data_IF_830230482295
#
_entry.id   IF_830230482295
#
_cell.length_a   1.000
_cell.length_b   1.000
_cell.length_c   1.000
_cell.angle_alpha   90.00
_cell.angle_beta   90.00
_cell.angle_gamma   90.00
#
_symmetry.space_group_name_H-M   'P 1'
#
loop_
_entity.id
_entity.type
_entity.pdbx_description
1 polymer ?
#
# COMPACT_ATOMS: atom_id res chain seq x y z
N UNK A 1 45.38 -11.09 -12.35
CA UNK A 1 44.04 -11.54 -12.80
C UNK A 1 43.65 -10.24 -12.02
N UNK A 2 42.86 -9.27 -12.38
CA UNK A 2 42.17 -8.21 -11.95
C UNK A 2 40.56 -8.29 -12.21
N UNK A 3 40.18 -8.77 -10.80
CA UNK A 3 38.47 -8.36 -10.36
C UNK A 3 37.92 -7.43 -10.90
N UNK A 4 36.86 -7.11 -11.64
CA UNK A 4 36.06 -6.06 -11.72
C UNK A 4 35.82 -5.09 -10.20
N UNK A 5 35.51 -5.76 -9.55
CA UNK A 5 35.36 -4.77 -8.05
C UNK A 5 36.96 -4.25 -7.72
N UNK A 6 38.27 -4.73 -8.09
CA UNK A 6 39.36 -4.06 -7.84
C UNK A 6 39.53 -2.58 -8.97
N UNK A 7 38.70 -2.31 -10.51
CA UNK A 7 38.95 -2.01 -11.11
C UNK A 7 38.01 -0.76 -10.76
N UNK A 8 37.11 -0.41 -9.88
CA UNK A 8 36.26 0.50 -9.42
C UNK A 8 34.36 0.07 -10.12
N UNK A 9 34.41 -0.67 -10.63
CA UNK A 9 32.94 -0.88 -11.78
C UNK A 9 32.23 -0.98 -10.94
N UNK A 10 31.59 -0.03 -10.35
CA UNK A 10 30.22 -0.38 -9.51
C UNK A 10 29.11 -0.13 -10.55
N UNK A 11 28.78 -1.14 -11.19
CA UNK A 11 27.26 -1.11 -11.95
C UNK A 11 25.89 -0.82 -11.10
N UNK A 12 25.30 0.27 -10.73
CA UNK A 12 23.86 -0.50 -9.92
C UNK A 12 22.84 -1.42 -10.70
N UNK A 13 22.83 -2.17 -9.84
CA UNK A 13 22.09 -3.62 -10.17
C UNK A 13 20.38 -2.75 -11.28
N UNK A 14 20.18 -3.02 -12.15
CA UNK A 14 19.40 -2.99 -12.91
C UNK A 14 17.59 -2.97 -12.24
N UNK A 15 17.41 -4.07 -11.53
CA UNK A 15 16.18 -4.51 -11.08
C UNK A 15 15.95 -3.49 -9.68
N UNK A 16 17.28 -2.56 -9.58
CA UNK A 16 16.77 -1.56 -8.30
C UNK A 16 17.35 0.15 -9.37
N UNK A 17 17.20 0.25 -10.25
CA UNK A 17 17.74 1.46 -10.76
C UNK A 17 16.38 2.13 -10.54
N UNK A 18 15.18 1.94 -10.75
CA UNK A 18 14.33 2.63 -11.03
C UNK A 18 13.62 2.81 -9.09
N UNK A 19 14.23 2.52 -8.39
CA UNK A 19 13.51 2.65 -7.11
C UNK A 19 13.71 4.08 -6.66
N UNK A 20 14.60 4.87 -6.91
CA UNK A 20 15.82 6.11 -7.02
C UNK A 20 14.82 7.63 -7.46
N UNK A 21 13.91 6.93 -8.14
CA UNK A 21 12.65 7.73 -9.05
C UNK A 21 11.12 7.99 -8.58
N UNK A 22 11.00 7.44 -6.63
CA UNK A 22 9.81 8.04 -6.53
C UNK A 22 10.31 9.55 -5.89
N UNK A 23 9.84 10.76 -6.48
CA UNK A 23 9.29 12.08 -6.10
C UNK A 23 8.72 11.51 -5.17
N UNK A 24 9.33 12.11 -3.91
CA UNK A 24 8.84 11.83 -2.65
C UNK A 24 7.43 12.97 -3.12
N UNK A 25 6.33 13.11 -3.70
CA UNK A 25 5.37 13.36 -3.54
C UNK A 25 4.73 13.74 -2.56
N UNK A 26 4.23 14.75 -1.80
CA UNK A 26 3.53 15.07 -1.01
C UNK A 26 2.40 14.35 -0.32
N UNK A 27 1.71 13.55 -1.64
CA UNK A 27 0.38 13.03 -1.47
C UNK A 27 0.07 12.78 0.18
N UNK A 28 -0.86 13.05 0.92
CA UNK A 28 -1.09 13.21 1.94
C UNK A 28 -1.72 11.81 2.28
N UNK A 29 -0.53 10.66 2.65
CA UNK A 29 -0.89 9.27 2.92
C UNK A 29 -1.97 9.44 4.61
N UNK A 30 -3.25 9.18 4.83
CA UNK A 30 -3.85 9.14 6.19
C UNK A 30 -3.54 7.88 7.34
N UNK A 31 -2.86 8.23 8.17
CA UNK A 31 -2.69 7.15 9.28
C UNK A 31 -3.80 6.16 9.89
N UNK A 32 -4.80 6.82 10.11
CA UNK A 32 -6.10 6.30 10.23
C UNK A 32 -7.06 6.33 10.00
N UNK A 33 -7.69 5.34 9.63
CA UNK A 33 -9.05 5.13 9.40
C UNK A 33 -10.23 6.65 9.82
N UNK A 34 -10.26 7.44 10.55
CA UNK A 34 -10.64 8.60 11.02
C UNK A 34 -10.36 9.64 10.54
N UNK A 35 -8.86 9.88 10.30
CA UNK A 35 -8.41 10.51 9.41
C UNK A 35 -9.29 10.66 7.51
N UNK A 36 -8.52 9.27 6.84
CA UNK A 36 -9.16 8.51 5.23
C UNK A 36 -10.16 8.88 5.21
N UNK A 37 -11.36 8.79 6.04
CA UNK A 37 -13.02 9.19 6.45
C UNK A 37 -13.38 10.58 5.83
N UNK A 38 -12.38 11.12 6.06
CA UNK A 38 -13.43 12.64 5.95
C UNK A 38 -12.27 12.75 4.27
N UNK A 39 -11.55 12.35 4.30
CA UNK A 39 -10.83 12.67 2.59
C UNK A 39 -11.87 11.92 1.72
N UNK A 40 -12.22 12.77 0.33
CA UNK A 40 -13.23 12.03 -0.09
C UNK A 40 -13.02 11.14 -1.16
N UNK A 41 -11.70 11.25 -1.75
CA UNK A 41 -11.01 10.13 -2.59
C UNK A 41 -10.93 8.69 -1.66
N UNK A 42 -10.21 9.17 -0.49
CA UNK A 42 -10.16 7.57 0.45
C UNK A 42 -11.70 6.92 0.66
N UNK A 43 -12.48 7.87 1.08
CA UNK A 43 -13.98 7.45 1.45
C UNK A 43 -14.08 6.29 0.67
N UNK A 44 -14.24 6.88 -0.97
CA UNK A 44 -14.81 6.06 -2.02
C UNK A 44 -14.31 4.65 -2.06
N UNK A 45 -12.57 5.00 -2.27
CA UNK A 45 -11.44 4.07 -2.20
C UNK A 45 -11.93 3.01 -1.55
N UNK A 46 -12.43 3.21 -0.19
CA UNK A 46 -12.52 2.04 0.73
C UNK A 46 -13.82 1.46 0.44
N UNK A 47 -14.85 2.14 0.11
CA UNK A 47 -16.37 1.61 -0.25
C UNK A 47 -16.00 1.00 -1.42
N UNK A 48 -15.10 1.19 -2.64
CA UNK A 48 -15.41 0.38 -3.54
C UNK A 48 -14.56 -1.16 -3.36
N UNK A 49 -13.42 -1.27 -2.50
CA UNK A 49 -12.71 -2.03 -1.30
C UNK A 49 -13.64 -3.40 -1.15
N UNK A 50 -14.69 -2.35 -0.21
CA UNK A 50 -14.98 -3.23 1.03
C UNK A 50 -16.80 -3.50 -0.11
N UNK A 51 -17.32 -3.09 -1.23
CA UNK A 51 -18.05 -3.41 -1.80
C UNK A 51 -17.41 -4.86 -3.31
N UNK A 52 -16.22 -4.86 -3.41
CA UNK A 52 -15.71 -5.63 -4.07
C UNK A 52 -15.17 -7.15 -3.04
N UNK A 53 -15.31 -6.59 -1.80
CA UNK A 53 -15.25 -7.92 -0.97
C UNK A 53 -16.41 -8.58 -0.84
N UNK A 54 -17.49 -7.97 -0.37
CA UNK A 54 -19.32 -8.14 -0.57
C UNK A 54 -19.35 -9.07 -1.56
N UNK A 55 -19.21 -8.40 -2.73
CA UNK A 55 -19.18 -8.85 -4.20
C UNK A 55 -18.46 -10.69 -4.30
N UNK A 56 -17.39 -10.38 -3.93
CA UNK A 56 -16.61 -12.08 -4.00
C UNK A 56 -17.34 -12.91 -2.94
N UNK A 57 -17.97 -12.64 -1.84
CA UNK A 57 -19.03 -13.55 -0.91
C UNK A 57 -18.29 -14.54 -0.18
N UNK A 58 -16.96 -14.28 0.14
CA UNK A 58 -16.13 -15.00 0.72
C UNK A 58 -16.36 -14.87 2.35
N UNK A 59 -16.77 -13.57 2.65
CA UNK A 59 -16.46 -13.18 4.17
C UNK A 59 -18.73 -13.05 4.47
N UNK A 60 -18.21 -13.32 5.50
CA UNK A 60 -20.09 -13.37 6.44
C UNK A 60 -20.04 -12.32 7.33
N UNK A 61 -21.04 -11.85 7.53
CA UNK A 61 -20.54 -10.80 9.24
C UNK A 61 -21.44 -11.59 10.44
N UNK A 62 -20.91 -11.52 11.14
CA UNK A 62 -21.08 -12.29 12.30
C UNK A 62 -21.02 -11.37 14.05
N UNK A 63 -22.30 -11.37 14.94
CA UNK A 63 -22.39 -10.81 15.70
C UNK A 63 -20.96 -11.09 16.56
N UNK A 64 -20.49 -10.47 17.50
CA UNK A 64 -19.30 -10.32 18.62
C UNK A 64 -19.62 -10.65 19.59
N UNK A 65 -19.47 -11.97 20.15
CA UNK A 65 -19.55 -12.80 21.76
C UNK A 65 -18.35 -12.16 22.76
N UNK A 66 -18.67 -11.51 23.67
CA UNK A 66 -17.86 -11.73 24.59
C UNK A 66 -16.29 -12.55 24.72
N UNK A 67 -16.84 -13.64 25.07
CA UNK A 67 -15.59 -14.50 25.01
C UNK A 67 -14.63 -14.46 23.26
N UNK A 68 -15.31 -14.16 22.59
CA UNK A 68 -14.31 -14.00 21.13
C UNK A 68 -13.25 -12.94 20.85
N UNK A 69 -12.17 -13.97 20.87
CA UNK A 69 -10.71 -12.30 20.69
C UNK A 69 -10.91 -12.25 19.59
N UNK A 70 -11.31 -10.77 19.32
CA UNK A 70 -11.33 -10.05 18.16
C UNK A 70 -9.79 -9.81 17.56
N UNK A 71 -9.18 -10.02 16.34
CA UNK A 71 -8.28 -9.29 16.34
C UNK A 71 -8.36 -8.05 15.77
N UNK A 72 -7.65 -7.07 15.60
CA UNK A 72 -7.50 -5.76 15.04
C UNK A 72 -7.32 -5.92 13.45
N UNK A 73 -8.34 -5.14 12.96
CA UNK A 73 -8.37 -4.84 11.43
C UNK A 73 -7.33 -3.34 11.33
N UNK A 74 -6.58 -3.52 10.76
CA UNK A 74 -6.10 -2.47 10.30
C UNK A 74 -5.74 -2.43 8.94
N UNK A 75 -6.08 -1.28 8.55
CA UNK A 75 -6.30 -0.41 6.65
C UNK A 75 -5.17 0.48 7.21
N UNK A 76 -4.14 -0.49 5.93
CA UNK A 76 -2.75 0.49 5.25
C UNK A 76 -3.53 1.29 4.03
N UNK A 77 -3.31 2.47 4.46
CA UNK A 77 -3.62 3.31 3.79
C UNK A 77 -2.10 4.05 2.79
N UNK A 78 -2.47 3.52 1.39
CA UNK A 78 -0.91 3.55 0.81
C UNK A 78 -1.72 4.11 -0.75
N UNK A 79 -1.19 4.53 -1.52
CA UNK A 79 -1.14 5.29 -2.65
C UNK A 79 -0.59 3.97 -3.55
N UNK A 80 -1.23 3.16 -4.37
CA UNK A 80 -0.79 2.53 -5.27
C UNK A 80 -0.14 3.18 -6.81
N UNK A 81 1.04 3.11 -7.03
CA UNK A 81 1.62 3.75 -7.97
C UNK A 81 1.99 2.60 -9.02
N UNK A 82 1.81 3.06 -10.06
CA UNK A 82 2.34 2.01 -11.76
C UNK A 82 3.42 2.31 -11.64
N UNK A 83 4.21 1.43 -12.59
CA UNK A 83 5.43 1.26 -13.05
C UNK A 83 6.60 2.84 -13.39
N UNK A 84 5.25 3.39 -13.89
CA UNK A 84 5.91 5.01 -14.80
C UNK A 84 5.61 6.26 -13.39
N UNK A 85 4.87 5.29 -12.64
CA UNK A 85 4.59 6.52 -11.43
C UNK A 85 3.07 7.35 -11.49
N UNK A 86 2.86 6.84 -12.19
CA UNK A 86 1.23 7.30 -11.95
C UNK A 86 0.53 6.90 -11.34
N UNK A 87 -0.83 7.19 -11.02
CA UNK A 87 -1.69 6.79 -10.03
C UNK A 87 -2.83 6.08 -10.37
#
# INVERSE_FOLDING_TARGET
MATRAKAGVRKPNPKYAHHALISIDDSFEPTSFSHAKKLKEWHFAMADEFNALLRAGTWILVPRTPAMNVLPNKWIFRVKRNSDGTI
#
